data_IF_240954908699
#
_entry.id   IF_240954908699
#
_cell.length_a   1.000
_cell.length_b   1.000
_cell.length_c   1.000
_cell.angle_alpha   90.00
_cell.angle_beta   90.00
_cell.angle_gamma   90.00
#
_symmetry.space_group_name_H-M   'P 1'
#
loop_
_entity.id
_entity.type
_entity.pdbx_description
1 polymer ?
#
# COMPACT_ATOMS: atom_id res chain seq x y z
N UNK A 1 20.81 13.14 13.69
CA UNK A 1 19.91 13.17 15.03
C UNK A 1 19.01 12.53 15.73
N UNK A 2 18.75 11.56 16.55
CA UNK A 2 18.15 10.90 17.30
C UNK A 2 16.10 11.04 17.07
N UNK A 3 16.04 12.65 17.06
CA UNK A 3 14.96 13.03 16.88
C UNK A 3 14.22 12.35 15.39
N UNK A 4 15.37 12.47 14.28
CA UNK A 4 15.27 11.93 13.31
C UNK A 4 14.84 10.47 12.63
N UNK A 5 15.66 10.04 13.92
CA UNK A 5 15.51 8.29 13.46
C UNK A 5 13.84 7.90 13.71
N UNK A 6 13.59 8.73 15.04
CA UNK A 6 12.32 8.56 15.27
C UNK A 6 11.08 8.77 14.63
N UNK A 7 11.47 10.11 13.88
CA UNK A 7 10.56 10.37 13.07
C UNK A 7 10.48 9.16 11.61
N UNK A 8 11.11 8.92 11.64
CA UNK A 8 11.35 8.20 10.05
C UNK A 8 10.97 6.61 10.14
N UNK A 9 11.33 6.35 11.78
CA UNK A 9 10.57 4.83 12.14
C UNK A 9 9.24 4.86 12.62
N UNK A 10 8.32 5.79 13.18
CA UNK A 10 7.37 6.38 13.56
C UNK A 10 6.50 6.23 12.02
N UNK A 11 6.39 6.92 11.09
CA UNK A 11 6.39 7.15 9.51
C UNK A 11 6.18 5.85 8.90
N UNK A 12 7.52 5.12 9.04
CA UNK A 12 7.06 3.49 8.25
C UNK A 12 6.45 3.05 8.87
N UNK A 13 6.19 2.80 10.26
CA UNK A 13 5.23 2.28 11.10
C UNK A 13 3.84 2.50 10.26
N UNK A 14 3.41 3.82 10.29
CA UNK A 14 2.36 4.20 10.16
C UNK A 14 2.08 3.48 8.67
N UNK A 15 2.77 3.69 7.70
CA UNK A 15 3.06 2.83 6.60
C UNK A 15 2.56 2.03 6.19
N UNK A 16 3.02 0.70 7.45
CA UNK A 16 3.32 -0.37 6.95
C UNK A 16 1.49 -1.13 7.64
N UNK A 17 1.36 -0.29 8.72
CA UNK A 17 -0.20 -0.55 9.35
C UNK A 17 -1.07 0.10 8.48
N UNK A 18 -0.85 1.64 8.00
CA UNK A 18 -2.17 1.77 6.68
C UNK A 18 -2.12 0.77 5.30
N UNK A 19 -0.85 0.05 5.12
CA UNK A 19 -0.97 -0.73 3.80
C UNK A 19 -1.48 -2.11 4.14
N UNK A 20 -1.13 -2.67 5.61
CA UNK A 20 -2.07 -3.87 6.28
C UNK A 20 -3.43 -3.79 6.03
N UNK A 21 -3.85 -2.79 6.56
CA UNK A 21 -5.33 -2.53 6.85
C UNK A 21 -5.90 -2.05 5.65
N UNK A 22 -5.19 -1.77 4.36
CA UNK A 22 -5.77 -2.06 2.72
C UNK A 22 -5.64 -3.20 2.12
N UNK A 23 -4.80 -3.88 2.52
CA UNK A 23 -4.62 -5.30 2.32
C UNK A 23 -5.76 -6.22 2.70
N UNK A 24 -5.63 -6.29 4.10
CA UNK A 24 -6.41 -7.34 4.97
C UNK A 24 -7.79 -6.98 4.13
N UNK A 25 -8.52 -5.47 3.55
CA UNK A 25 -9.82 -5.64 3.11
C UNK A 25 -9.58 -5.62 1.85
N UNK A 26 -8.88 -5.35 1.06
CA UNK A 26 -9.02 -5.75 -0.35
C UNK A 26 -8.95 -7.09 -0.64
N UNK A 27 -7.58 -8.45 -0.17
CA UNK A 27 -7.25 -9.23 -0.34
C UNK A 27 -8.71 -10.28 0.22
N UNK A 28 -8.82 -10.21 1.34
CA UNK A 28 -9.51 -11.01 2.35
C UNK A 28 -11.24 -10.69 1.44
N UNK A 29 -11.72 -9.49 1.35
CA UNK A 29 -13.41 -9.04 1.22
C UNK A 29 -13.54 -9.12 -0.50
N UNK A 30 -12.28 -9.39 -0.96
CA UNK A 30 -12.57 -9.41 -3.11
C UNK A 30 -12.20 -10.94 -3.47
N UNK A 31 -11.18 -11.35 -3.02
CA UNK A 31 -10.54 -12.61 -3.21
C UNK A 31 -11.17 -14.13 -3.03
N UNK A 32 -11.60 -13.71 -1.50
CA UNK A 32 -11.66 -15.10 -1.13
C UNK A 32 -13.25 -15.16 -0.34
N UNK A 33 -13.72 -14.04 -0.80
CA UNK A 33 -15.76 -13.83 -0.46
C UNK A 33 -15.74 -14.11 0.83
N UNK A 34 -15.09 -14.38 1.53
CA UNK A 34 -15.51 -14.00 3.07
C UNK A 34 -16.04 -12.68 2.78
N UNK A 35 -17.55 -12.80 3.03
CA UNK A 35 -18.34 -11.87 3.52
C UNK A 35 -17.94 -11.47 5.04
N UNK A 36 -17.01 -11.23 5.71
CA UNK A 36 -16.44 -10.84 7.21
C UNK A 36 -17.00 -9.04 6.66
N UNK A 37 -18.05 -9.10 6.70
CA UNK A 37 -18.75 -7.88 7.36
C UNK A 37 -18.04 -7.18 8.76
N UNK A 38 -16.37 -6.77 8.82
CA UNK A 38 -15.67 -5.87 9.70
C UNK A 38 -16.15 -4.55 8.41
N UNK A 39 -17.57 -3.96 8.58
CA UNK A 39 -17.55 -2.58 7.79
C UNK A 39 -17.16 -1.76 8.45
N UNK A 40 -16.13 -1.94 9.74
CA UNK A 40 -15.71 -0.95 10.85
C UNK A 40 -14.56 -0.70 10.85
N UNK A 41 -13.78 -0.74 10.02
CA UNK A 41 -12.06 -0.42 10.17
C UNK A 41 -12.10 0.03 8.28
N UNK A 42 -12.59 1.19 8.23
CA UNK A 42 -12.81 1.58 6.80
C UNK A 42 -11.72 1.97 6.26
N UNK A 43 -11.18 1.32 4.75
CA UNK A 43 -9.83 1.59 4.09
C UNK A 43 -9.37 3.12 4.36
N UNK A 44 -10.58 4.27 4.70
CA UNK A 44 -9.92 5.49 4.60
C UNK A 44 -8.95 5.69 6.23
N UNK A 45 -9.15 4.48 7.21
CA UNK A 45 -7.90 4.83 7.87
C UNK A 45 -6.50 4.57 7.53
N UNK A 46 -6.34 3.22 6.43
CA UNK A 46 -5.37 2.75 6.20
C UNK A 46 -5.17 3.81 5.04
N UNK A 47 -5.43 4.76 4.75
CA UNK A 47 -5.41 5.63 3.66
C UNK A 47 -4.86 6.97 4.52
N UNK A 48 -5.72 7.35 5.19
CA UNK A 48 -4.73 8.61 6.14
C UNK A 48 -4.00 8.04 6.75
N UNK A 49 -3.48 6.90 7.40
CA UNK A 49 -2.17 6.26 7.92
C UNK A 49 -1.03 6.59 6.72
N UNK A 50 -1.18 5.90 5.76
CA UNK A 50 -0.13 6.02 4.77
C UNK A 50 0.06 7.58 4.53
N UNK A 51 -1.18 8.33 4.01
CA UNK A 51 -0.54 9.86 4.06
C UNK A 51 -0.11 10.51 5.16
N UNK A 52 -0.32 10.23 6.07
CA UNK A 52 0.33 10.49 6.78
C UNK A 52 2.00 10.23 7.17
N UNK A 53 2.30 8.72 7.14
CA UNK A 53 3.72 8.31 6.72
C UNK A 53 4.45 8.87 5.82
N UNK A 54 3.79 9.38 4.86
CA UNK A 54 4.32 9.71 3.50
C UNK A 54 4.60 11.68 4.06
N UNK A 55 3.83 12.00 4.75
CA UNK A 55 4.38 13.49 5.05
C UNK A 55 4.94 13.50 6.04
N UNK A 56 5.39 12.60 6.66
CA UNK A 56 6.56 12.55 7.72
C UNK A 56 7.68 12.60 6.97
N UNK A 57 7.79 11.66 5.98
CA UNK A 57 9.04 11.05 5.36
C UNK A 57 9.18 12.35 3.87
N UNK A 58 8.41 13.32 4.13
CA UNK A 58 8.59 14.33 2.98
C UNK A 58 10.29 15.05 2.77
N UNK A 59 10.73 15.82 4.23
CA UNK A 59 11.59 16.28 4.16
C UNK A 59 12.78 15.07 3.82
N UNK A 60 12.54 13.79 3.96
CA UNK A 60 13.80 13.23 3.40
C UNK A 60 13.84 12.63 2.09
N UNK A 61 12.48 12.57 1.68
CA UNK A 61 11.90 12.52 0.10
C UNK A 61 11.09 13.66 -0.02
N UNK A 62 11.22 14.68 -0.56
CA UNK A 62 10.21 15.69 -1.30
C UNK A 62 8.98 14.99 -2.19
N UNK A 63 9.06 13.66 -3.16
CA UNK A 63 8.55 13.16 -3.79
C UNK A 63 7.14 12.23 -3.11
N UNK A 64 7.75 12.02 -1.29
CA UNK A 64 6.75 11.09 -0.89
C UNK A 64 5.40 12.24 -0.31
N UNK A 65 6.41 13.63 0.30
CA UNK A 65 5.34 14.80 0.18
C UNK A 65 3.98 14.95 -0.95
N UNK A 66 4.25 14.53 -1.79
CA UNK A 66 3.35 14.92 -3.04
C UNK A 66 2.36 13.96 -3.05
N UNK A 67 2.58 12.86 -2.45
CA UNK A 67 1.48 11.55 -3.03
C UNK A 67 0.66 11.60 -1.49
N UNK A 68 0.89 12.60 -0.41
CA UNK A 68 -0.06 12.89 0.43
C UNK A 68 -1.48 13.07 -0.28
N UNK A 69 -1.51 14.01 -0.95
CA UNK A 69 -3.08 14.37 -1.46
C UNK A 69 -3.81 13.12 -2.00
N UNK A 70 -3.00 12.30 -2.79
CA UNK A 70 -3.30 11.03 -3.65
C UNK A 70 -4.01 10.41 -2.62
N UNK A 71 -3.36 9.89 -1.37
CA UNK A 71 -4.03 9.19 -0.45
C UNK A 71 -5.34 9.47 0.37
N UNK A 72 -5.12 11.10 0.48
CA UNK A 72 -6.40 11.46 1.28
C UNK A 72 -7.37 11.31 0.54
N UNK A 73 -7.07 11.85 -1.18
CA UNK A 73 -8.32 11.67 -2.49
C UNK A 73 -9.04 10.17 -1.92
N UNK A 74 -8.18 9.47 -2.20
CA UNK A 74 -8.53 7.94 -2.24
C UNK A 74 -9.15 7.68 -0.85
N UNK A 75 -8.99 7.82 0.31
CA UNK A 75 -9.47 7.44 1.68
C UNK A 75 -10.99 8.52 1.78
N UNK A 76 -11.30 9.77 1.03
CA UNK A 76 -12.14 10.16 0.57
C UNK A 76 -13.13 9.45 -0.07
N UNK A 77 -12.58 8.68 -1.37
CA UNK A 77 -13.09 8.36 -2.01
C UNK A 77 -13.83 6.48 -2.03
N UNK A 78 -12.90 6.25 -0.82
CA UNK A 78 -13.31 4.72 -0.16
C UNK A 78 -14.71 5.11 0.77
N UNK A 79 -14.96 6.18 1.52
CA UNK A 79 -16.13 6.60 1.93
C UNK A 79 -17.16 6.37 1.58
N UNK A 80 -17.21 6.45 0.09
CA UNK A 80 -18.57 5.82 -0.44
C UNK A 80 -19.22 4.47 -0.02
N UNK A 81 -18.80 3.79 0.66
CA UNK A 81 -18.77 2.18 0.81
C UNK A 81 -19.69 2.35 1.99
N UNK A 82 -19.75 3.36 2.60
CA UNK A 82 -20.45 3.64 3.55
C UNK A 82 -22.17 3.93 2.99
N UNK A 83 -21.97 4.04 1.89
CA UNK A 83 -23.30 4.93 1.10
C UNK A 83 -23.81 3.98 0.05
N UNK A 84 -23.88 3.08 0.47
CA UNK A 84 -24.33 1.56 -0.96
C UNK A 84 -25.48 2.48 -2.09
N UNK A 85 -26.03 3.34 -1.69
CA UNK A 85 -27.12 4.42 -2.65
C UNK A 85 -26.75 4.93 -3.30
N UNK A 86 -25.45 5.57 -3.49
CA UNK A 86 -24.55 6.24 -3.96
C UNK A 86 -23.77 5.66 -5.28
N UNK A 87 -23.44 3.98 -4.76
CA UNK A 87 -22.92 3.42 -6.39
C UNK A 87 -23.33 3.09 -7.51
N UNK A 88 -24.89 3.44 -7.50
CA UNK A 88 -24.82 2.81 -8.55
C UNK A 88 -25.53 4.54 -9.68
N UNK A 89 -25.11 5.98 -8.84
CA UNK A 89 -25.16 6.31 -9.70
C UNK A 89 -23.43 6.85 -10.09
N UNK A 90 -22.58 6.57 -9.74
CA UNK A 90 -21.48 6.71 -10.04
C UNK A 90 -20.93 6.38 -11.09
N UNK A 91 -20.37 7.57 -12.25
CA UNK A 91 -19.90 6.73 -13.42
C UNK A 91 -18.64 5.70 -13.23
N UNK A 92 -18.52 4.37 -13.99
CA UNK A 92 -18.18 3.52 -14.06
C UNK A 92 -16.14 4.30 -14.32
N UNK A 93 -16.00 5.46 -15.12
CA UNK A 93 -14.94 6.37 -15.49
C UNK A 93 -14.41 7.04 -14.47
N UNK A 94 -15.26 7.37 -13.47
CA UNK A 94 -14.63 7.64 -11.83
C UNK A 94 -14.02 6.68 -11.37
N UNK A 95 -14.40 5.58 -11.26
CA UNK A 95 -13.78 4.08 -10.22
C UNK A 95 -13.18 3.58 -11.32
N UNK A 96 -12.67 3.54 -12.55
CA UNK A 96 -11.38 3.19 -13.17
C UNK A 96 -10.54 4.67 -12.75
N UNK A 97 -10.32 5.72 -13.18
CA UNK A 97 -9.74 7.04 -12.83
C UNK A 97 -9.17 6.47 -10.84
N UNK A 98 -10.04 6.24 -10.21
CA UNK A 98 -9.87 6.05 -8.91
C UNK A 98 -8.74 4.65 -8.84
N UNK A 99 -9.16 3.64 -9.54
CA UNK A 99 -8.15 2.46 -9.39
C UNK A 99 -7.00 2.86 -10.17
N UNK A 100 -7.06 3.44 -11.44
CA UNK A 100 -5.79 3.90 -11.87
C UNK A 100 -4.62 4.88 -10.76
N UNK A 101 -5.11 5.96 -10.27
CA UNK A 101 -4.67 6.83 -9.57
C UNK A 101 -4.39 5.80 -7.96
N UNK A 102 -4.68 5.04 -8.16
CA UNK A 102 -4.68 4.34 -6.92
C UNK A 102 -3.29 3.53 -6.94
N UNK A 103 -3.15 2.31 -8.59
CA UNK A 103 -2.01 1.75 -8.73
C UNK A 103 -0.56 2.95 -8.93
N UNK A 104 -1.00 3.95 -9.52
CA UNK A 104 0.10 5.11 -9.40
C UNK A 104 0.83 5.75 -7.90
N UNK A 105 -0.17 5.98 -7.43
CA UNK A 105 0.32 5.86 -5.87
C UNK A 105 1.04 4.89 -4.93
N UNK A 106 0.39 4.14 -5.36
CA UNK A 106 1.34 2.83 -4.78
C UNK A 106 2.48 2.22 -5.34
N UNK A 107 2.65 2.37 -6.91
CA UNK A 107 4.03 2.13 -7.27
C UNK A 107 4.86 3.41 -7.04
N UNK A 108 4.21 4.51 -7.05
CA UNK A 108 5.61 5.64 -6.49
C UNK A 108 6.06 5.83 -5.17
N UNK A 109 4.67 5.12 -4.42
CA UNK A 109 5.09 5.35 -2.32
C UNK A 109 6.44 3.90 -2.69
N UNK A 110 6.37 2.92 -3.03
CA UNK A 110 7.24 1.79 -3.40
C UNK A 110 8.44 2.00 -3.87
N UNK A 111 8.42 3.04 -4.88
CA UNK A 111 9.79 3.40 -5.40
C UNK A 111 10.42 4.58 -4.94
N UNK A 112 9.67 5.54 -3.71
CA UNK A 112 9.69 6.60 -3.11
C UNK A 112 11.00 5.97 -2.13
N UNK A 113 10.13 4.58 -1.09
CA UNK A 113 10.77 3.94 -0.04
C UNK A 113 11.84 3.02 -1.08
N UNK A 114 11.91 2.57 -1.56
CA UNK A 114 13.44 1.87 -2.00
C UNK A 114 14.78 2.93 -2.34
N UNK A 115 13.88 3.70 -2.51
CA UNK A 115 14.80 4.89 -2.80
C UNK A 115 15.64 4.77 -1.69
N UNK A 116 14.74 5.67 -0.84
CA UNK A 116 15.18 5.81 0.86
C UNK A 116 15.58 4.62 1.21
N UNK A 117 15.45 3.63 1.28
CA UNK A 117 16.21 2.40 1.67
C UNK A 117 17.18 1.98 1.18
N UNK A 118 17.49 3.02 0.25
CA UNK A 118 19.23 2.59 -0.94
C UNK A 118 19.92 3.69 -0.02
N UNK A 119 19.36 4.71 -0.05
CA UNK A 119 19.84 6.35 0.54
C UNK A 119 20.86 5.74 2.10
N UNK A 120 19.76 4.81 2.91
CA UNK A 120 20.04 4.31 4.62
C UNK A 120 20.48 3.41 4.67
N UNK A 121 20.25 2.86 3.77
CA UNK A 121 21.11 1.33 3.98
C UNK A 121 22.09 1.06 2.61
N UNK A 122 22.85 1.43 2.12
CA UNK A 122 23.86 1.25 1.19
C UNK A 122 24.33 -0.03 1.00
N UNK A 123 23.96 -0.35 -0.22
CA UNK A 123 24.49 -2.26 -0.31
C UNK A 123 23.36 -3.52 0.50
N UNK A 124 22.28 -2.87 1.07
CA UNK A 124 21.65 -3.67 1.65
C UNK A 124 20.61 -4.37 -0.13
N UNK A 125 19.94 -5.91 0.06
CA UNK A 125 19.54 -6.03 -1.12
C UNK A 125 17.55 -5.55 -1.12
N UNK A 126 17.35 -4.84 0.60
CA UNK A 126 15.98 -4.50 0.54
C UNK A 126 15.69 -3.52 -0.38
N UNK A 127 16.52 -2.53 -1.23
CA UNK A 127 15.65 -1.46 -2.38
C UNK A 127 15.20 -2.47 -3.53
N UNK A 128 16.03 -3.19 -3.51
CA UNK A 128 15.92 -4.17 -5.38
C UNK A 128 14.63 -5.22 -4.74
N UNK A 129 14.43 -5.37 -3.63
CA UNK A 129 13.29 -5.91 -3.45
C UNK A 129 12.06 -5.72 -3.24
N UNK A 130 12.15 -4.53 -2.80
CA UNK A 130 11.04 -3.43 -2.87
C UNK A 130 10.66 -3.12 -4.01
N UNK A 131 11.80 -3.29 -5.18
CA UNK A 131 11.29 -2.62 -6.13
C UNK A 131 10.63 -3.46 -7.14
N UNK A 132 10.92 -4.57 -7.09
CA UNK A 132 10.52 -6.16 -7.37
C UNK A 132 9.44 -6.59 -7.13
N UNK A 133 8.93 -6.47 -6.06
CA UNK A 133 7.65 -6.73 -5.44
C UNK A 133 6.64 -6.24 -5.89
N UNK A 134 6.90 -4.68 -5.88
CA UNK A 134 6.20 -3.68 -6.85
C UNK A 134 5.94 -3.94 -7.99
N UNK A 135 6.66 -3.94 -8.99
CA UNK A 135 6.73 -4.39 -10.35
C UNK A 135 5.41 -5.87 -10.48
N UNK A 136 6.07 -6.83 -9.46
CA UNK A 136 5.21 -7.58 -9.32
C UNK A 136 3.85 -7.62 -9.14
N UNK A 137 3.25 -6.69 -8.39
CA UNK A 137 2.13 -6.14 -7.80
C UNK A 137 1.09 -5.36 -8.53
N UNK A 138 1.92 -4.67 -9.44
CA UNK A 138 1.13 -3.49 -10.70
C UNK A 138 1.09 -5.03 -11.71
N UNK A 139 2.00 -5.59 -12.49
CA UNK A 139 1.84 -6.19 -12.94
C UNK A 139 0.31 -7.39 -13.18
N UNK A 140 0.17 -8.18 -11.36
CA UNK A 140 -0.80 -8.93 -10.79
C UNK A 140 -2.34 -8.09 -11.43
N UNK A 141 -1.91 -6.85 -10.34
CA UNK A 141 -3.16 -6.29 -10.01
C UNK A 141 -3.41 -5.82 -11.70
N UNK A 142 -2.88 -5.62 -12.48
CA UNK A 142 -3.00 -5.04 -14.04
C UNK A 142 -3.92 -5.93 -14.85
N UNK A 143 -3.46 -7.40 -14.60
CA UNK A 143 -3.85 -8.51 -14.90
C UNK A 143 -5.68 -8.53 -15.20
N UNK A 144 -5.35 -8.43 -13.01
CA UNK A 144 -7.49 -8.37 -12.92
C UNK A 144 -8.30 -7.77 -13.59
N UNK A 145 -7.84 -6.50 -14.23
CA UNK A 145 -8.31 -5.63 -15.35
C UNK A 145 -8.68 -6.59 -16.55
N UNK A 146 -8.35 -7.51 -17.10
CA UNK A 146 -8.58 -8.26 -17.85
C UNK A 146 -9.73 -9.27 -17.99
N UNK A 147 -10.79 -9.42 -16.94
CA UNK A 147 -11.70 -10.01 -16.88
C UNK A 147 -12.17 -11.23 -17.98
N UNK A 148 -12.31 -10.81 -19.06
CA UNK A 148 -12.32 -11.86 -20.04
C UNK A 148 -11.68 -13.27 -20.25
N UNK A 149 -10.10 -12.49 -20.12
CA UNK A 149 -9.26 -13.70 -19.90
C UNK A 149 -9.29 -14.28 -18.54
N UNK A 150 -9.82 -13.70 -17.91
CA UNK A 150 -9.57 -14.64 -16.33
C UNK A 150 -10.83 -15.59 -16.18
N UNK A 151 -12.02 -14.66 -17.09
CA UNK A 151 -13.13 -15.89 -16.69
C UNK A 151 -12.93 -17.25 -17.70
N UNK A 152 -11.62 -17.25 -19.22
CA UNK A 152 -12.09 -18.14 -20.01
C UNK A 152 -10.99 -19.08 -18.89
N UNK A 153 -10.18 -18.82 -17.94
CA UNK A 153 -9.13 -19.53 -17.58
C UNK A 153 -9.04 -19.55 -16.20
N UNK A 154 -10.10 -20.18 -15.28
CA UNK A 154 -10.28 -19.98 -13.64
C UNK A 154 -9.07 -20.48 -13.17
N UNK A 155 -8.08 -21.55 -13.69
CA UNK A 155 -6.87 -21.80 -12.70
C UNK A 155 -5.93 -20.88 -12.80
N UNK A 156 -5.66 -19.55 -13.83
CA UNK A 156 -5.24 -18.36 -13.57
C UNK A 156 -5.39 -17.34 -13.32
N UNK A 157 -6.94 -17.39 -12.88
CA UNK A 157 -7.52 -16.53 -12.09
C UNK A 157 -7.13 -17.03 -10.16
N UNK A 158 -7.05 -17.96 -10.33
CA UNK A 158 -6.82 -18.58 -8.75
C UNK A 158 -5.19 -18.68 -8.73
N UNK A 159 -4.45 -18.68 -9.82
CA UNK A 159 -2.94 -18.42 -10.03
C UNK A 159 -2.65 -17.00 -9.30
N UNK A 160 -3.15 -16.02 -10.42
CA UNK A 160 -3.14 -14.70 -10.36
C UNK A 160 -3.52 -14.33 -9.23
N UNK A 161 -4.68 -14.69 -8.12
CA UNK A 161 -5.01 -14.17 -6.57
C UNK A 161 -3.75 -14.55 -5.94
N UNK A 162 -3.48 -16.12 -5.59
CA UNK A 162 -2.66 -16.37 -5.03
C UNK A 162 -1.04 -15.79 -4.99
N UNK A 163 -0.79 -15.61 -6.33
CA UNK A 163 0.41 -14.72 -6.35
C UNK A 163 0.67 -13.23 -6.34
N UNK A 164 -0.77 -12.79 -5.99
CA UNK A 164 -1.31 -11.35 -5.91
C UNK A 164 -0.94 -11.18 -4.45
N UNK A 165 -1.58 -12.40 -3.84
CA UNK A 165 -1.66 -11.99 -2.36
C UNK A 165 -0.13 -12.43 -1.90
N UNK A 166 0.91 -13.36 -2.18
CA UNK A 166 2.07 -13.46 -1.80
C UNK A 166 2.88 -12.39 -2.09
N UNK A 167 2.83 -11.09 -3.82
CA UNK A 167 3.60 -10.52 -4.07
C UNK A 167 3.31 -9.31 -2.58
N UNK A 168 1.92 -8.86 -2.30
CA UNK A 168 1.46 -7.85 -1.40
C UNK A 168 2.22 -8.69 0.04
N UNK A 169 1.75 -9.58 0.17
CA UNK A 169 2.93 -10.34 1.90
C UNK A 169 3.98 -10.07 1.52
N UNK A 170 4.48 -10.19 1.05
CA UNK A 170 6.25 -9.55 0.65
C UNK A 170 6.51 -8.44 0.71
N UNK A 171 5.95 -7.31 0.15
CA UNK A 171 5.59 -6.13 0.33
C UNK A 171 5.84 -5.68 1.73
N UNK A 172 4.94 -6.31 2.18
CA UNK A 172 4.41 -6.10 3.93
C UNK A 172 5.90 -6.42 4.42
N UNK A 173 6.39 -7.63 4.18
CA UNK A 173 7.55 -8.10 4.93
C UNK A 173 8.50 -7.21 4.78
N UNK A 174 8.74 -6.47 4.07
CA UNK A 174 10.02 -5.73 3.03
C UNK A 174 9.97 -4.36 4.43
N UNK A 175 8.78 -4.13 3.88
CA UNK A 175 8.59 -2.61 5.06
C UNK A 175 8.61 -2.66 6.55
N UNK A 176 8.13 -3.97 7.07
CA UNK A 176 8.42 -4.24 8.41
C UNK A 176 10.02 -4.37 8.68
N UNK A 177 10.89 -4.80 7.66
CA UNK A 177 12.24 -5.32 7.98
C UNK A 177 12.90 -3.74 7.80
N UNK A 178 11.91 -2.75 7.02
CA UNK A 178 12.68 -1.20 6.94
C UNK A 178 12.31 -0.58 8.00
N UNK A 179 11.05 -0.98 8.50
CA UNK A 179 10.86 -0.09 9.89
C UNK A 179 11.70 -0.44 10.91
N UNK A 180 12.18 -1.82 10.93
CA UNK A 180 12.92 -2.33 11.98
C UNK A 180 14.16 -1.94 12.00
N UNK A 181 14.96 -2.14 10.83
CA UNK A 181 16.34 -1.17 10.78
C UNK A 181 16.21 0.10 10.93
N UNK A 182 15.38 0.87 11.11
CA UNK A 182 15.00 2.50 11.66
C UNK A 182 14.70 2.53 12.77
N UNK A 183 14.88 1.60 13.74
CA UNK A 183 14.45 1.76 15.10
C UNK A 183 15.21 2.28 15.88
N UNK A 184 14.98 3.11 16.98
CA UNK A 184 15.83 4.12 17.39
C UNK A 184 16.70 2.46 18.21
N UNK A 185 17.99 2.56 18.64
CA UNK A 185 18.85 1.76 19.62
C UNK A 185 17.87 1.81 21.04
N UNK A 186 17.80 0.56 22.09
CA UNK A 186 17.49 0.81 23.05
C UNK A 186 18.16 1.85 24.15
N UNK A 187 17.51 2.55 24.41
CA UNK A 187 18.40 3.76 25.67
C UNK A 187 19.18 2.63 26.52
N UNK A 188 20.03 2.08 26.50
CA UNK A 188 21.03 1.75 27.58
C UNK A 188 20.38 2.11 28.50
N UNK A 189 19.55 1.67 29.50
CA UNK A 189 19.02 1.90 31.10
C UNK A 189 20.39 1.58 32.21
N UNK A 190 20.92 3.19 32.41
CA UNK A 190 21.95 3.47 33.02
C UNK A 190 21.47 3.36 34.62
#
# INVERSE_FOLDING_TARGET
>A
SMTRQHIRFSALRSIFWGTLLLFLDFDLNFRFGFSFTLPLLPNCIGFWLVARGTRSLAADRPSLGLLGPFWLALGLWSLQQFFPGLSPHIPGALSLLAALVRMYADFQLFTDLAGLAEALLPGAPLPRQLRSARTAAVLLTTLFYFQDLLLRAPWLTLAAAAAGFCARAYILLRLWQLSRAMAPAPEASI
#
